data_IF_172606740237
#
_entry.id   IF_172606740237
#
_cell.length_a   1.000
_cell.length_b   1.000
_cell.length_c   1.000
_cell.angle_alpha   90.00
_cell.angle_beta   90.00
_cell.angle_gamma   90.00
#
_symmetry.space_group_name_H-M   'P 1'
#
loop_
_entity.id
_entity.type
_entity.pdbx_description
1 polymer ?
#
# COMPACT_ATOMS: atom_id res chain seq x y z
N UNK A 1 -3.12 7.59 -42.81
CA UNK A 1 -2.09 7.01 -42.11
C UNK A 1 -2.42 7.28 -40.79
N UNK A 2 -2.88 5.76 -40.45
CA UNK A 2 -3.19 6.49 -38.57
C UNK A 2 -2.64 5.74 -37.76
N UNK A 3 -1.72 7.06 -37.22
CA UNK A 3 -0.71 6.97 -36.09
C UNK A 3 -1.71 6.33 -34.76
N UNK A 4 -1.41 4.65 -34.96
CA UNK A 4 -1.75 4.38 -33.81
C UNK A 4 -1.06 4.78 -32.63
N UNK A 5 -1.50 5.60 -31.42
CA UNK A 5 -0.91 5.90 -29.85
C UNK A 5 -1.04 5.03 -29.60
N UNK A 6 0.20 4.01 -28.97
CA UNK A 6 -0.02 3.18 -28.06
C UNK A 6 0.13 3.49 -27.35
N UNK A 7 -1.25 3.54 -26.51
CA UNK A 7 -1.44 3.65 -24.88
C UNK A 7 -0.65 2.87 -24.08
N UNK A 8 0.75 3.80 -23.65
CA UNK A 8 1.85 3.46 -22.76
C UNK A 8 1.12 3.86 -21.47
N UNK A 9 1.14 2.25 -20.94
CA UNK A 9 0.32 2.34 -19.69
C UNK A 9 1.43 3.08 -18.32
N UNK A 10 0.80 3.99 -17.39
CA UNK A 10 2.10 4.41 -17.00
C UNK A 10 2.22 3.87 -16.07
N UNK A 11 4.00 3.98 -15.78
CA UNK A 11 4.32 3.01 -14.36
C UNK A 11 4.23 3.54 -13.68
N UNK A 12 3.83 3.23 -12.37
CA UNK A 12 3.64 3.73 -10.97
C UNK A 12 4.69 4.36 -10.79
N UNK A 13 4.74 5.59 -10.07
CA UNK A 13 5.81 6.44 -9.47
C UNK A 13 6.53 5.60 -8.46
N UNK A 14 7.71 5.52 -8.51
CA UNK A 14 8.81 4.82 -7.45
C UNK A 14 8.91 3.37 -8.02
N UNK A 15 8.56 2.95 -9.43
CA UNK A 15 9.05 1.73 -9.53
C UNK A 15 10.44 1.86 -10.19
N UNK A 16 11.11 0.90 -9.56
CA UNK A 16 12.81 0.77 -9.69
C UNK A 16 12.35 -0.72 -10.72
N UNK A 17 14.15 -0.69 -11.51
CA UNK A 17 14.41 -1.20 -12.52
C UNK A 17 14.85 -2.43 -11.68
N UNK A 18 16.03 -1.98 -10.98
CA UNK A 18 16.41 -3.48 -9.78
C UNK A 18 16.01 -2.96 -8.18
N UNK A 19 15.22 -3.77 -8.01
CA UNK A 19 14.71 -3.94 -6.69
C UNK A 19 15.99 -4.02 -5.52
N UNK A 20 16.29 -3.34 -4.81
CA UNK A 20 17.20 -4.17 -3.23
C UNK A 20 16.32 -5.38 -2.87
N UNK A 21 17.78 -6.08 -2.56
CA UNK A 21 17.04 -7.23 -2.15
C UNK A 21 17.64 -7.50 -0.87
N UNK A 22 17.39 -7.81 0.61
CA UNK A 22 17.58 -7.82 2.01
C UNK A 22 18.53 -8.85 2.46
N UNK A 23 18.79 -8.82 3.35
CA UNK A 23 19.90 -9.76 3.43
C UNK A 23 19.49 -11.20 3.42
N UNK A 24 19.61 -12.26 2.65
CA UNK A 24 19.18 -14.04 2.83
C UNK A 24 18.61 -13.71 3.68
N UNK A 25 17.41 -15.02 4.26
CA UNK A 25 16.58 -15.29 5.13
C UNK A 25 16.84 -16.73 5.09
N UNK A 26 17.68 -17.66 6.10
CA UNK A 26 17.64 -18.48 6.52
C UNK A 26 15.88 -19.72 6.51
N UNK A 27 15.59 -20.90 6.28
CA UNK A 27 14.71 -21.56 6.14
C UNK A 27 14.53 -21.24 8.05
N UNK A 28 15.25 -21.63 8.49
CA UNK A 28 15.22 -21.06 10.42
C UNK A 28 14.92 -19.87 10.83
N UNK A 29 15.15 -19.21 9.85
CA UNK A 29 14.93 -17.66 10.47
C UNK A 29 13.50 -17.09 9.76
N UNK A 30 13.08 -17.15 8.41
CA UNK A 30 12.08 -17.92 8.60
C UNK A 30 10.61 -18.29 8.74
N UNK A 31 10.89 -19.72 9.53
CA UNK A 31 10.14 -20.23 10.09
C UNK A 31 9.67 -19.85 11.21
N UNK A 32 11.09 -18.92 12.24
CA UNK A 32 10.34 -18.25 13.39
C UNK A 32 9.98 -16.79 13.15
N UNK A 33 10.25 -16.11 12.20
CA UNK A 33 9.04 -15.13 11.71
C UNK A 33 8.19 -15.35 11.73
N UNK A 34 7.74 -16.48 11.18
CA UNK A 34 6.44 -16.56 11.46
C UNK A 34 5.52 -17.17 12.64
N UNK A 35 6.78 -18.21 12.86
CA UNK A 35 5.87 -18.62 14.30
C UNK A 35 6.17 -17.48 15.62
N UNK A 36 6.83 -16.31 15.82
CA UNK A 36 6.58 -15.10 16.37
C UNK A 36 5.19 -14.56 16.12
N UNK A 37 5.18 -14.51 14.89
CA UNK A 37 4.24 -13.21 14.38
C UNK A 37 2.65 -14.45 14.77
N UNK A 38 2.96 -15.70 14.77
CA UNK A 38 1.58 -15.86 15.01
C UNK A 38 1.35 -16.20 16.60
N UNK A 39 2.35 -16.49 17.23
CA UNK A 39 1.97 -16.12 18.88
C UNK A 39 1.98 -15.02 19.66
N UNK A 40 2.52 -13.39 18.72
CA UNK A 40 1.54 -12.08 18.97
C UNK A 40 0.52 -12.41 18.34
N UNK A 41 0.15 -12.98 17.36
CA UNK A 41 -1.53 -12.35 17.34
C UNK A 41 -2.69 -13.36 17.72
N UNK A 42 -2.28 -14.57 18.77
CA UNK A 42 -2.71 -15.19 19.61
C UNK A 42 -2.92 -14.51 20.92
N UNK A 43 -1.51 -13.77 21.26
CA UNK A 43 -1.17 -13.06 22.73
C UNK A 43 -2.35 -11.54 22.89
N UNK A 44 -2.75 -11.46 21.10
CA UNK A 44 -3.30 -10.08 21.37
C UNK A 44 -4.25 -10.45 20.61
N UNK A 45 -5.04 -11.04 20.90
CA UNK A 45 -6.37 -11.83 20.43
C UNK A 45 -7.48 -11.34 21.87
N UNK A 46 -8.48 -10.47 21.35
CA UNK A 46 -9.58 -10.06 21.94
C UNK A 46 -10.99 -10.84 22.31
N UNK A 47 -11.69 -11.36 23.72
CA UNK A 47 -12.62 -12.21 23.48
C UNK A 47 -13.37 -11.92 22.54
N UNK A 48 -14.10 -12.65 21.76
CA UNK A 48 -15.35 -12.53 20.84
C UNK A 48 -14.62 -12.03 19.29
N UNK A 49 -13.30 -12.07 19.22
CA UNK A 49 -12.79 -11.35 17.67
C UNK A 49 -11.51 -12.81 17.32
N UNK A 50 -12.23 -13.38 15.71
CA UNK A 50 -11.81 -14.47 15.21
C UNK A 50 -10.08 -14.02 14.79
N UNK A 51 -9.44 -12.95 15.32
CA UNK A 51 -7.61 -12.87 15.42
C UNK A 51 -7.48 -11.70 16.15
N UNK A 52 -5.95 -12.01 16.59
CA UNK A 52 -5.51 -10.71 17.00
C UNK A 52 -5.15 -9.84 16.27
N UNK A 53 -3.94 -8.82 16.80
CA UNK A 53 -3.15 -7.51 15.90
C UNK A 53 -3.39 -7.55 14.71
N UNK A 54 -2.24 -9.01 14.28
CA UNK A 54 -2.10 -9.43 12.82
C UNK A 54 -2.84 -9.68 12.13
N UNK A 55 -3.89 -10.90 13.10
CA UNK A 55 -5.21 -11.71 11.92
C UNK A 55 -5.34 -12.79 10.96
N UNK A 56 -6.49 -13.04 10.29
CA UNK A 56 -5.83 -14.91 9.96
C UNK A 56 -5.40 -14.16 8.66
N UNK A 57 -6.03 -13.18 8.15
CA UNK A 57 -5.76 -13.40 6.82
C UNK A 57 -4.08 -12.58 6.50
N UNK A 58 -3.77 -11.59 7.05
CA UNK A 58 -2.32 -11.31 7.09
C UNK A 58 -1.15 -12.78 7.63
N UNK A 59 -1.55 -13.17 8.60
CA UNK A 59 -1.07 -14.25 8.79
C UNK A 59 -0.95 -15.14 7.70
N UNK A 60 -1.76 -15.76 7.02
CA UNK A 60 -1.76 -16.79 5.82
C UNK A 60 -1.13 -16.46 4.73
N UNK A 61 -0.79 -14.63 3.82
CA UNK A 61 -0.25 -13.86 3.20
C UNK A 61 1.29 -14.32 4.16
N UNK A 62 1.66 -13.55 5.09
CA UNK A 62 3.11 -13.88 5.39
C UNK A 62 3.67 -15.40 5.30
N UNK A 63 2.98 -16.52 5.59
CA UNK A 63 2.59 -17.58 5.58
C UNK A 63 2.99 -18.04 4.06
N UNK A 64 2.17 -17.90 3.24
CA UNK A 64 2.85 -18.29 1.58
C UNK A 64 4.10 -17.17 1.37
N UNK A 65 4.14 -15.69 1.63
CA UNK A 65 5.46 -15.30 1.32
C UNK A 65 6.77 -15.97 1.69
N UNK A 66 6.26 -16.41 3.05
CA UNK A 66 8.29 -17.09 3.67
C UNK A 66 8.08 -18.72 3.15
N UNK A 67 6.96 -19.45 2.77
CA UNK A 67 6.94 -20.58 2.69
C UNK A 67 7.27 -21.33 1.19
N UNK A 68 6.21 -20.38 0.79
CA UNK A 68 5.08 -21.06 -1.32
C UNK A 68 6.39 -20.03 -1.75
N UNK A 69 6.84 -18.79 -1.32
CA UNK A 69 7.26 -17.95 -2.31
C UNK A 69 9.10 -17.55 -2.29
N UNK A 70 9.83 -17.52 -1.18
CA UNK A 70 10.75 -16.93 -0.87
C UNK A 70 11.96 -18.01 -1.32
N UNK A 71 12.68 -17.11 -2.55
CA UNK A 71 13.60 -18.11 -2.90
C UNK A 71 15.10 -18.29 -1.76
N UNK A 72 15.01 -18.96 -1.00
CA UNK A 72 16.50 -18.95 0.21
C UNK A 72 17.58 -19.18 -0.43
N UNK A 73 17.97 -19.28 -1.63
CA UNK A 73 19.33 -19.41 -2.66
C UNK A 73 19.31 -17.93 -2.72
N UNK A 74 18.22 -17.08 -3.30
CA UNK A 74 18.52 -15.66 -4.12
C UNK A 74 18.32 -14.58 -3.31
N UNK A 75 17.78 -14.54 -2.20
CA UNK A 75 16.27 -14.10 -1.64
C UNK A 75 15.21 -13.22 -2.17
N UNK A 76 14.83 -14.11 -3.31
CA UNK A 76 13.84 -13.87 -4.42
C UNK A 76 12.53 -13.74 -3.89
N UNK A 77 11.67 -12.45 -3.87
CA UNK A 77 10.39 -12.78 -3.03
C UNK A 77 9.22 -11.65 -3.84
N UNK A 78 9.09 -12.43 -5.51
CA UNK A 78 7.81 -11.42 -6.44
C UNK A 78 7.25 -11.73 -6.16
N UNK A 79 6.39 -12.44 -5.82
CA UNK A 79 5.02 -13.05 -6.37
C UNK A 79 3.99 -11.89 -7.03
N UNK A 80 2.69 -12.41 -8.17
CA UNK A 80 1.80 -11.66 -8.33
C UNK A 80 1.15 -11.57 -7.10
N UNK A 81 0.20 -10.68 -7.01
CA UNK A 81 -0.99 -10.75 -5.86
C UNK A 81 -2.29 -11.29 -6.02
N UNK A 82 -2.68 -12.42 -7.66
CA UNK A 82 -3.01 -13.01 -8.44
C UNK A 82 -2.64 -14.29 -7.40
N UNK A 83 -1.39 -14.45 -7.87
CA UNK A 83 -1.00 -15.84 -7.02
C UNK A 83 -0.72 -16.13 -5.68
N UNK A 84 -0.22 -14.96 -4.56
CA UNK A 84 -0.47 -15.02 -3.07
C UNK A 84 -1.67 -15.28 -2.84
N UNK A 85 -2.97 -14.50 -3.56
CA UNK A 85 -4.78 -14.82 -3.27
C UNK A 85 -4.90 -16.21 -3.53
N UNK A 86 -4.21 -16.59 -4.70
CA UNK A 86 -4.86 -18.14 -4.89
C UNK A 86 -3.80 -19.43 -3.71
N UNK A 87 -2.77 -18.78 -3.39
CA UNK A 87 -1.85 -20.29 -2.81
C UNK A 87 -2.23 -20.16 -1.09
N UNK A 88 -2.88 -18.39 -0.72
CA UNK A 88 -3.64 -18.35 0.77
C UNK A 88 -4.64 -18.34 1.09
N UNK A 89 -5.93 -18.70 -0.44
CA UNK A 89 -7.09 -19.01 -0.23
C UNK A 89 -7.80 -17.72 0.16
N UNK A 90 -7.25 -16.54 -0.54
CA UNK A 90 -8.36 -15.50 -0.07
C UNK A 90 -8.07 -14.43 -1.77
N UNK A 91 -9.23 -13.40 -1.38
CA UNK A 91 -9.27 -12.55 -2.56
C UNK A 91 -7.92 -11.44 -2.70
N UNK A 92 -7.96 -11.13 -3.84
CA UNK A 92 -6.79 -10.61 -4.64
C UNK A 92 -6.86 -8.67 -3.72
N UNK A 93 -8.37 -8.61 -3.49
CA UNK A 93 -8.66 -7.37 -2.09
C UNK A 93 -8.09 -7.74 -0.79
N UNK A 94 -8.28 -8.86 0.10
CA UNK A 94 -7.85 -9.56 1.11
C UNK A 94 -6.51 -9.21 1.19
N UNK A 95 -5.39 -9.73 -0.23
CA UNK A 95 -4.36 -9.89 0.17
C UNK A 95 -3.55 -8.53 0.08
N UNK A 96 -4.67 -7.49 -0.61
CA UNK A 96 -3.77 -5.91 -0.45
C UNK A 96 -3.88 -5.54 0.90
N UNK A 97 -5.19 -5.76 1.46
CA UNK A 97 -5.25 -5.52 2.60
C UNK A 97 -4.45 -6.14 3.56
N UNK A 98 -4.60 -7.32 3.58
CA UNK A 98 -3.16 -7.92 4.29
C UNK A 98 -1.44 -7.36 4.17
N UNK A 99 -0.81 -6.69 3.16
CA UNK A 99 0.28 -6.30 2.64
C UNK A 99 0.46 -5.57 3.43
N UNK A 100 -0.78 -4.68 3.26
CA UNK A 100 -0.57 -2.98 3.88
C UNK A 100 -0.89 -3.40 5.68
N UNK A 101 -1.30 -4.17 6.29
CA UNK A 101 -1.25 -4.12 7.73
C UNK A 101 -0.05 -5.09 7.98
N UNK A 102 1.31 -5.53 7.39
CA UNK A 102 2.12 -6.17 7.41
C UNK A 102 2.90 -5.25 7.52
N UNK A 103 3.03 -4.21 6.51
CA UNK A 103 3.84 -3.36 6.53
C UNK A 103 3.51 -2.36 7.41
N UNK A 104 2.14 -1.83 7.76
CA UNK A 104 2.27 -1.27 9.37
C UNK A 104 2.81 -1.28 10.15
N UNK A 105 2.49 -2.59 10.49
CA UNK A 105 3.52 -3.80 11.63
C UNK A 105 5.09 -3.58 11.58
N UNK A 106 5.05 -3.64 10.47
CA UNK A 106 7.17 -3.83 9.83
C UNK A 106 6.99 -4.89 9.72
N UNK A 107 6.22 -5.95 9.64
CA UNK A 107 6.73 -7.08 9.26
C UNK A 107 6.94 -7.35 7.85
N UNK A 108 6.44 -6.30 6.95
CA UNK A 108 7.19 -6.59 5.42
C UNK A 108 7.28 -5.13 4.59
N UNK A 109 8.15 -5.14 3.92
CA UNK A 109 7.93 -3.73 3.03
C UNK A 109 8.21 -4.45 1.81
N UNK A 110 7.74 -3.09 0.71
CA UNK A 110 8.11 -4.06 -0.73
C UNK A 110 8.49 -2.53 -2.02
N UNK A 111 9.31 -2.79 -2.80
CA UNK A 111 9.26 -1.94 -4.02
C UNK A 111 8.84 -2.61 -5.44
N UNK A 112 8.11 -1.98 -6.03
CA UNK A 112 7.57 -1.84 -7.10
C UNK A 112 8.48 -1.60 -7.82
N UNK A 113 8.20 -2.86 -9.28
CA UNK A 113 9.32 -2.71 -10.22
C UNK A 113 8.98 -2.68 -11.80
N UNK A 114 9.46 -2.15 -12.66
CA UNK A 114 9.07 -2.09 -14.04
C UNK A 114 10.56 -2.70 -14.59
N UNK A 115 10.00 -3.06 -15.81
CA UNK A 115 11.44 -3.19 -16.89
C UNK A 115 11.10 -2.37 -18.30
N UNK A 116 12.51 -2.25 -18.32
CA UNK A 116 12.49 -1.68 -19.79
C UNK A 116 12.61 -3.21 -21.30
N UNK A 117 11.30 -3.33 -22.16
CA UNK A 117 11.26 -3.99 -23.10
C UNK A 117 11.50 -3.10 -24.55
N UNK A 118 11.52 -4.25 -25.42
CA UNK A 118 11.18 -3.63 -26.71
C UNK A 118 9.68 -4.45 -27.27
N UNK A 119 8.88 -3.66 -28.08
CA UNK A 119 7.92 -4.10 -28.77
C UNK A 119 8.49 -4.76 -29.94
N UNK A 120 7.15 -5.25 -30.69
CA UNK A 120 7.80 -6.12 -31.76
C UNK A 120 7.88 -5.02 -32.59
N UNK A 121 7.95 -3.22 -32.68
CA UNK A 121 8.29 -2.76 -33.72
C UNK A 121 9.37 -2.34 -33.32
N UNK A 122 10.13 -2.52 -32.47
CA UNK A 122 11.34 -2.56 -31.44
C UNK A 122 11.13 -0.95 -30.66
N UNK A 123 10.63 -0.28 -30.43
CA UNK A 123 10.02 0.67 -29.38
C UNK A 123 10.17 0.17 -27.91
N UNK A 124 10.65 1.45 -27.29
CA UNK A 124 10.70 1.36 -25.88
C UNK A 124 9.60 1.14 -25.26
N UNK A 125 9.58 0.04 -24.17
CA UNK A 125 8.41 0.16 -24.01
C UNK A 125 8.81 -0.12 -22.06
N UNK A 126 8.37 0.44 -21.07
CA UNK A 126 8.24 0.57 -19.66
C UNK A 126 7.28 -0.78 -19.04
N UNK A 127 6.96 -1.96 -18.59
CA UNK A 127 6.30 -2.75 -18.20
C UNK A 127 6.75 -2.74 -16.90
N UNK A 128 5.13 -2.44 -15.78
CA UNK A 128 4.84 -2.96 -14.88
C UNK A 128 5.45 -4.23 -14.26
N UNK A 129 6.10 -4.72 -13.39
CA UNK A 129 6.34 -6.08 -12.96
C UNK A 129 5.20 -6.11 -11.72
N UNK A 130 5.45 -7.75 -11.27
CA UNK A 130 5.36 -7.80 -9.41
C UNK A 130 5.93 -7.26 -8.57
N UNK A 131 5.40 -6.85 -7.81
CA UNK A 131 6.08 -5.91 -6.60
C UNK A 131 7.83 -7.13 -5.95
N UNK A 132 8.61 -6.39 -5.56
CA UNK A 132 9.81 -7.55 -5.16
C UNK A 132 9.09 -6.88 -2.92
N UNK A 133 9.11 -8.12 -2.49
CA UNK A 133 8.90 -7.93 -1.39
C UNK A 133 10.10 -8.11 -0.55
N UNK A 134 9.92 -7.93 0.98
CA UNK A 134 10.84 -7.91 1.47
C UNK A 134 10.27 -8.37 3.72
N UNK A 135 10.84 -9.36 3.56
CA UNK A 135 10.41 -9.50 5.15
C UNK A 135 10.98 -9.22 5.98
N UNK A 136 10.53 -8.68 7.10
CA UNK A 136 11.61 -7.86 8.20
C UNK A 136 11.66 -9.00 9.36
N UNK A 137 12.89 -8.97 10.05
CA UNK A 137 12.88 -9.94 11.14
C UNK A 137 12.54 -8.84 12.23
N UNK A 138 11.51 -8.33 13.16
CA UNK A 138 11.82 -7.83 14.37
C UNK A 138 11.73 -8.77 15.24
N UNK A 139 12.81 -8.69 15.84
CA UNK A 139 13.25 -8.63 17.28
C UNK A 139 11.96 -8.75 18.87
N UNK A 140 11.40 -7.69 18.36
CA UNK A 140 10.81 -6.56 19.62
C UNK A 140 9.51 -6.72 19.15
N UNK A 141 8.89 -7.70 18.67
CA UNK A 141 7.33 -7.53 18.49
C UNK A 141 6.42 -7.92 19.72
N UNK A 142 7.15 -8.33 20.79
CA UNK A 142 6.31 -8.47 21.89
C UNK A 142 6.51 -7.43 22.66
N UNK A 143 7.48 -6.01 22.48
CA UNK A 143 6.91 -4.88 23.11
C UNK A 143 5.74 -3.73 22.76
N UNK A 144 5.83 -4.05 20.92
CA UNK A 144 5.22 -2.76 20.28
C UNK A 144 3.74 -2.95 20.32
N UNK A 145 3.03 -3.45 21.27
CA UNK A 145 1.47 -4.19 20.98
C UNK A 145 0.87 -2.32 22.00
N UNK A 146 1.68 -1.33 22.57
CA UNK A 146 1.35 -0.19 23.02
C UNK A 146 1.45 0.73 21.71
N UNK A 147 2.61 1.06 21.37
CA UNK A 147 2.60 1.64 20.18
C UNK A 147 2.12 1.54 19.13
N UNK A 148 1.78 0.07 18.70
CA UNK A 148 1.38 0.14 17.55
C UNK A 148 -0.50 -0.12 17.57
N UNK A 149 -1.26 0.14 19.05
CA UNK A 149 -2.81 0.34 18.89
C UNK A 149 -2.89 1.57 18.72
N UNK A 150 -1.73 2.55 18.87
CA UNK A 150 -2.34 4.35 18.35
C UNK A 150 -1.92 4.55 17.13
N UNK A 151 -1.07 4.03 16.17
CA UNK A 151 -0.62 3.84 15.12
C UNK A 151 -1.66 3.56 13.80
N UNK A 152 -2.18 2.41 14.65
CA UNK A 152 -3.18 1.78 13.50
C UNK A 152 -4.31 2.27 13.91
N UNK A 153 -4.90 2.86 14.93
CA UNK A 153 -5.83 3.51 14.99
C UNK A 153 -6.10 5.04 14.13
N UNK A 154 -4.63 5.36 13.65
CA UNK A 154 -4.71 6.09 12.73
C UNK A 154 -4.33 5.38 11.24
N UNK A 155 -4.50 4.87 10.96
CA UNK A 155 -4.47 3.98 9.55
C UNK A 155 -6.13 3.26 9.61
N UNK A 156 -7.40 4.21 9.30
CA UNK A 156 -8.16 4.30 8.94
C UNK A 156 -8.49 3.57 7.51
N UNK A 157 -8.74 2.44 7.72
CA UNK A 157 -8.90 1.78 6.41
C UNK A 157 -10.12 2.06 6.03
N UNK A 158 -9.91 2.76 5.11
CA UNK A 158 -11.23 3.77 4.17
C UNK A 158 -11.16 5.21 4.81
N UNK A 159 -10.18 6.14 5.10
CA UNK A 159 -10.17 7.55 5.13
C UNK A 159 -9.86 7.75 3.88
N UNK A 160 -10.83 8.83 3.77
CA UNK A 160 -10.96 9.37 2.37
C UNK A 160 -9.06 10.06 1.94
N UNK A 161 -9.20 10.03 0.65
CA UNK A 161 -7.63 10.89 0.42
C UNK A 161 -7.74 11.90 0.88
N UNK A 162 -6.42 12.55 1.15
CA UNK A 162 -7.08 14.22 1.62
C UNK A 162 -7.36 15.14 0.68
N UNK A 163 -7.61 14.61 -0.18
CA UNK A 163 -8.63 15.31 -1.02
C UNK A 163 -9.81 15.32 -0.78
N UNK A 164 -10.52 14.08 -0.73
CA UNK A 164 -12.01 14.20 -0.06
C UNK A 164 -12.44 14.78 1.30
N UNK A 165 -11.72 15.05 2.08
CA UNK A 165 -11.42 15.55 2.97
C UNK A 165 -11.93 17.09 2.69
N UNK A 166 -10.33 17.50 2.43
CA UNK A 166 -10.27 19.17 1.66
C UNK A 166 -11.96 19.59 0.99
N UNK A 167 -12.43 18.94 0.24
CA UNK A 167 -13.78 18.72 -0.40
C UNK A 167 -15.05 18.71 0.35
N UNK A 168 -14.87 17.97 1.61
CA UNK A 168 -15.81 18.02 2.51
C UNK A 168 -15.98 19.01 3.26
N UNK A 169 -14.66 19.49 4.00
CA UNK A 169 -14.65 20.89 4.71
C UNK A 169 -14.79 21.88 3.62
N UNK A 170 -14.12 22.24 2.31
CA UNK A 170 -14.93 23.55 1.66
C UNK A 170 -16.17 23.28 1.36
N UNK A 171 -16.77 22.08 1.07
CA UNK A 171 -18.46 21.92 1.19
C UNK A 171 -19.34 22.86 2.75
N UNK A 172 -19.02 22.03 3.66
CA UNK A 172 -19.23 22.61 4.37
C UNK A 172 -18.56 24.18 5.00
N UNK A 173 -17.88 24.71 5.01
CA UNK A 173 -17.28 26.27 4.65
C UNK A 173 -17.93 27.07 3.71
N UNK A 174 -18.76 26.24 2.32
CA UNK A 174 -19.79 27.33 2.01
C UNK A 174 -20.99 27.03 2.01
N UNK A 175 -21.30 26.38 2.53
CA UNK A 175 -22.68 25.79 3.31
C UNK A 175 -23.18 27.26 4.02
N UNK A 176 -22.24 26.99 5.30
CA UNK A 176 -21.99 28.10 6.28
C UNK A 176 -22.01 29.95 5.37
N UNK A 177 -21.49 29.61 4.76
CA UNK A 177 -21.61 31.11 3.75
C UNK A 177 -20.03 31.89 4.19
N UNK A 178 -19.07 30.75 4.51
CA UNK A 178 -17.95 31.38 4.60
C UNK A 178 -16.90 31.23 3.28
N UNK A 179 -16.78 32.32 2.28
CA UNK A 179 -16.12 32.23 1.00
C UNK A 179 -14.31 31.79 1.45
N UNK A 180 -13.95 32.89 2.33
CA UNK A 180 -12.70 32.78 2.40
C UNK A 180 -11.85 31.29 3.28
N UNK A 181 -12.95 30.79 3.93
CA UNK A 181 -12.34 29.27 4.22
C UNK A 181 -12.79 28.40 3.66
N UNK A 182 -13.81 28.17 2.56
CA UNK A 182 -13.95 27.80 1.08
C UNK A 182 -12.92 27.42 0.14
N UNK A 183 -12.10 28.71 0.00
CA UNK A 183 -11.17 28.81 -0.80
C UNK A 183 -9.98 28.35 -0.42
N UNK A 184 -9.60 28.77 0.98
CA UNK A 184 -8.65 27.80 2.02
C UNK A 184 -8.69 26.36 1.71
N UNK A 185 -9.58 25.40 1.86
CA UNK A 185 -9.84 24.34 1.81
C UNK A 185 -9.60 23.83 0.57
N UNK A 186 -10.17 24.49 -0.36
CA UNK A 186 -10.15 24.10 -1.96
C UNK A 186 -8.78 24.33 -2.36
N UNK A 187 -7.56 24.95 -2.06
CA UNK A 187 -6.45 25.66 -2.57
C UNK A 187 -4.89 24.93 -1.52
N UNK A 188 -6.02 23.53 -0.84
CA UNK A 188 -4.78 22.98 0.18
C UNK A 188 -3.61 22.65 -0.38
N UNK A 189 -3.38 22.21 -1.75
CA UNK A 189 -2.21 21.82 -2.45
C UNK A 189 -1.68 22.49 -3.72
N UNK A 190 -0.95 23.53 -2.97
CA UNK A 190 -0.50 24.40 -4.45
C UNK A 190 0.20 23.84 -5.65
N UNK A 191 0.17 22.80 -5.70
CA UNK A 191 1.33 21.75 -6.69
C UNK A 191 -0.35 20.87 -7.66
N UNK A 192 -1.39 20.90 -7.08
CA UNK A 192 -3.14 20.25 -7.68
C UNK A 192 -3.51 21.50 -8.73
N UNK A 193 -3.52 21.05 -10.11
CA UNK A 193 -4.08 22.02 -10.72
C UNK A 193 -5.50 22.12 -11.10
N UNK A 194 -5.90 21.08 -10.45
CA UNK A 194 -7.80 20.82 -10.55
C UNK A 194 -7.82 21.77 -9.06
N UNK A 195 -7.02 21.44 -7.56
CA UNK A 195 -7.77 22.30 -6.53
C UNK A 195 -7.56 23.89 -6.81
N UNK A 196 -6.60 24.18 -7.43
CA UNK A 196 -6.06 25.50 -8.06
C UNK A 196 -7.47 26.42 -8.98
N UNK A 197 -7.96 25.33 -9.74
CA UNK A 197 -8.68 25.51 -11.23
C UNK A 197 -10.02 25.74 -9.98
N UNK A 198 -10.74 25.20 -9.60
CA UNK A 198 -11.83 24.55 -8.82
C UNK A 198 -11.41 26.37 -7.72
N UNK A 199 -10.98 26.12 -6.96
CA UNK A 199 -10.63 27.51 -6.15
C UNK A 199 -11.27 29.27 -7.12
N UNK A 200 -10.37 29.08 -8.22
CA UNK A 200 -10.38 30.35 -9.11
C UNK A 200 -11.95 29.96 -9.30
N UNK A 201 -12.29 29.08 -9.73
CA UNK A 201 -14.24 29.18 -10.23
C UNK A 201 -14.70 29.72 -8.97
N UNK A 202 -14.61 29.24 -8.01
CA UNK A 202 -15.31 29.61 -6.82
C UNK A 202 -14.92 31.07 -6.27
N UNK A 203 -14.27 31.65 -6.45
CA UNK A 203 -13.70 33.20 -6.22
C UNK A 203 -14.24 33.90 -7.50
N UNK A 204 -14.69 33.49 -9.30
CA UNK A 204 -15.57 33.99 -10.16
C UNK A 204 -16.81 34.31 -9.63
N UNK A 205 -17.29 33.16 -9.19
CA UNK A 205 -18.69 33.13 -9.18
C UNK A 205 -19.13 33.31 -7.87
N UNK A 206 -18.88 34.16 -6.80
CA UNK A 206 -18.83 35.20 -5.97
C UNK A 206 -17.93 36.36 -5.41
N UNK A 207 -17.68 37.06 -7.22
CA UNK A 207 -17.32 38.49 -7.14
C UNK A 207 -18.57 39.16 -7.50
N UNK A 208 -19.60 38.66 -7.64
CA UNK A 208 -21.40 39.62 -7.67
C UNK A 208 -21.72 40.25 -6.33
#
# INVERSE_FOLDING_TARGET
MNTSTATIWPVWSGSVTVADRPTLLSKKNAQQIWFRARKWDQRTRSPRKHGGTIGRSALAVLYSLLHDFLNFKTGRLDPAVKTIARKAGLSPRAVHTAINKLRALGLLTWQRRCEHSRDREGRFILSQLSNAYSVLSRPDLADLAGELSDSLAAIEIGRPAPVDTALEAAAKASAAGNTAETIKHLATDEHDPLALALAELYRAMNRS
#
